data_IF_052388574491
#
_entry.id   IF_052388574491
#
_cell.length_a   1.000
_cell.length_b   1.000
_cell.length_c   1.000
_cell.angle_alpha   90.00
_cell.angle_beta   90.00
_cell.angle_gamma   90.00
#
_symmetry.space_group_name_H-M   'P 1'
#
loop_
_entity.id
_entity.type
_entity.pdbx_description
1 polymer ?
#
# COMPACT_ATOMS: atom_id res chain seq x y z
N UNK A 1 7.87 -24.11 3.03
CA UNK A 1 9.32 -23.15 2.71
C UNK A 1 9.07 -21.67 3.17
N UNK A 2 10.08 -21.39 3.83
CA UNK A 2 10.20 -19.72 4.63
C UNK A 2 11.01 -18.81 3.69
N UNK A 3 11.59 -18.97 2.73
CA UNK A 3 12.43 -18.26 2.15
C UNK A 3 12.01 -18.49 0.09
N UNK A 4 11.57 -17.63 -0.44
CA UNK A 4 11.42 -17.76 -2.44
C UNK A 4 11.82 -16.54 -2.62
N UNK A 5 13.20 -16.66 -3.77
CA UNK A 5 13.77 -16.01 -4.53
C UNK A 5 13.34 -16.01 -6.10
N UNK A 6 13.05 -15.22 -6.19
CA UNK A 6 12.60 -14.83 -7.59
C UNK A 6 12.77 -14.05 -8.18
N UNK A 7 13.65 -13.10 -7.87
CA UNK A 7 14.54 -11.31 -8.34
C UNK A 7 15.17 -11.93 -9.73
N UNK A 8 15.46 -11.09 -10.35
CA UNK A 8 16.03 -10.41 -11.38
C UNK A 8 15.27 -11.81 -13.10
N UNK A 9 14.14 -11.66 -13.15
CA UNK A 9 13.59 -12.53 -13.88
C UNK A 9 12.26 -11.52 -14.76
N UNK A 10 11.52 -12.59 -15.93
CA UNK A 10 10.80 -11.51 -16.55
C UNK A 10 8.99 -11.85 -16.22
N UNK A 11 8.75 -12.25 -14.59
CA UNK A 11 7.50 -12.23 -14.53
C UNK A 11 6.92 -11.18 -14.37
N UNK A 12 6.00 -11.01 -14.99
CA UNK A 12 4.93 -9.66 -15.18
C UNK A 12 3.78 -10.19 -14.25
N UNK A 13 3.38 -10.71 -13.31
CA UNK A 13 2.12 -11.06 -13.04
C UNK A 13 2.71 -11.87 -11.49
N UNK A 14 1.88 -12.04 -10.62
CA UNK A 14 2.08 -12.67 -8.98
C UNK A 14 0.91 -13.86 -9.00
N UNK A 15 1.01 -15.20 -9.66
CA UNK A 15 -0.03 -16.01 -8.94
C UNK A 15 -1.13 -15.79 -8.23
N UNK A 16 -1.83 -16.07 -7.84
CA UNK A 16 -2.94 -15.68 -6.60
C UNK A 16 -2.38 -16.88 -5.51
N UNK A 17 -2.47 -18.44 -5.95
CA UNK A 17 -2.02 -19.61 -5.55
C UNK A 17 -0.95 -19.05 -4.19
N UNK A 18 0.68 -18.42 -4.87
CA UNK A 18 1.84 -18.14 -4.28
C UNK A 18 0.97 -18.05 -2.77
N UNK A 19 -0.03 -16.80 -2.19
CA UNK A 19 -1.17 -16.58 -0.95
C UNK A 19 -0.96 -18.34 -0.05
N UNK A 20 -1.05 -19.86 -0.94
CA UNK A 20 -0.90 -20.82 -0.05
C UNK A 20 0.40 -21.41 0.25
N UNK A 21 1.61 -20.38 0.29
CA UNK A 21 2.95 -20.62 1.11
C UNK A 21 2.59 -19.88 2.28
N UNK A 22 1.56 -20.65 3.01
CA UNK A 22 1.61 -19.98 4.89
C UNK A 22 2.41 -19.79 5.65
N UNK A 23 3.60 -20.49 5.33
CA UNK A 23 5.19 -20.46 6.27
C UNK A 23 6.56 -19.66 5.71
N UNK A 24 6.02 -18.61 4.16
CA UNK A 24 6.91 -18.06 3.52
C UNK A 24 7.10 -17.04 4.79
N UNK A 25 8.39 -16.84 5.05
CA UNK A 25 8.54 -15.56 5.52
C UNK A 25 9.48 -14.30 4.84
N UNK A 26 10.07 -14.51 3.86
CA UNK A 26 10.91 -13.90 3.07
C UNK A 26 10.35 -14.11 1.78
N UNK A 27 9.99 -13.23 0.80
CA UNK A 27 9.44 -13.23 -0.80
C UNK A 27 10.46 -11.81 -1.50
N UNK A 28 11.28 -12.91 -2.11
CA UNK A 28 12.34 -11.69 -3.33
C UNK A 28 11.64 -11.86 -4.63
N UNK A 29 10.59 -10.51 -5.14
CA UNK A 29 10.15 -10.53 -6.47
C UNK A 29 11.00 -8.90 -7.40
N UNK A 30 12.09 -8.31 -6.37
CA UNK A 30 12.69 -8.12 -7.60
C UNK A 30 13.21 -7.76 -8.66
N UNK A 31 13.33 -6.20 -9.23
CA UNK A 31 14.18 -6.91 -10.92
C UNK A 31 13.28 -7.64 -11.54
N UNK A 32 11.86 -7.37 -11.81
CA UNK A 32 10.69 -8.12 -12.65
C UNK A 32 10.10 -7.07 -13.64
N UNK A 33 9.10 -7.60 -14.04
CA UNK A 33 7.56 -6.37 -14.79
C UNK A 33 6.19 -6.77 -14.13
N UNK A 34 6.68 -6.88 -13.17
CA UNK A 34 5.24 -7.32 -11.86
C UNK A 34 4.52 -5.52 -11.99
N UNK A 35 2.86 -5.69 -12.43
CA UNK A 35 2.40 -4.57 -12.31
C UNK A 35 1.47 -4.66 -11.62
N UNK A 36 1.27 -5.28 -10.82
CA UNK A 36 -0.08 -5.28 -9.92
C UNK A 36 0.84 -6.85 -8.63
N UNK A 37 0.00 -6.67 -7.35
CA UNK A 37 0.24 -7.65 -6.16
C UNK A 37 -1.23 -7.96 -5.86
N UNK A 38 -1.51 -9.18 -5.96
CA UNK A 38 -3.29 -9.71 -5.65
C UNK A 38 -3.23 -9.44 -4.33
N UNK A 39 -4.00 -9.40 -4.10
CA UNK A 39 -5.18 -9.17 -2.84
C UNK A 39 -4.60 -10.51 -2.18
N UNK A 40 -5.07 -11.41 -2.61
CA UNK A 40 -4.53 -12.65 -1.75
C UNK A 40 -3.05 -12.75 -1.38
N UNK A 41 -2.09 -11.98 -1.83
CA UNK A 41 -1.28 -12.13 -0.75
C UNK A 41 -0.91 -11.84 0.34
N UNK A 42 -1.91 -10.90 0.69
CA UNK A 42 -2.07 -10.70 1.88
C UNK A 42 -2.65 -11.63 3.04
N UNK A 43 -2.67 -12.93 2.27
CA UNK A 43 -2.94 -14.60 3.41
C UNK A 43 -1.54 -14.46 3.78
N UNK A 44 0.38 -14.32 3.34
CA UNK A 44 0.97 -14.73 3.87
C UNK A 44 1.45 -14.00 5.40
N UNK A 45 0.19 -14.65 6.26
CA UNK A 45 0.34 -13.97 7.47
C UNK A 45 2.21 -14.01 8.25
N UNK A 46 2.49 -15.04 7.98
CA UNK A 46 4.40 -15.34 8.38
C UNK A 46 5.31 -14.24 7.71
N UNK A 47 4.95 -13.49 6.50
CA UNK A 47 5.33 -12.54 5.43
C UNK A 47 6.53 -11.77 6.56
N UNK A 48 7.73 -11.60 6.77
CA UNK A 48 8.68 -10.68 7.48
C UNK A 48 9.04 -9.54 6.36
N UNK A 49 9.19 -10.25 5.22
CA UNK A 49 10.12 -9.60 4.03
C UNK A 49 9.65 -9.42 3.04
N UNK A 50 9.11 -8.58 1.81
CA UNK A 50 8.32 -8.46 0.85
C UNK A 50 9.40 -7.48 -0.01
N UNK A 51 10.25 -7.63 -1.17
CA UNK A 51 11.14 -7.01 -1.97
C UNK A 51 10.14 -7.31 -3.24
N UNK A 52 9.87 -6.02 -3.74
CA UNK A 52 9.26 -5.76 -4.96
C UNK A 52 9.83 -4.56 -5.85
N UNK A 53 11.24 -4.18 -5.26
CA UNK A 53 11.80 -2.53 -6.19
C UNK A 53 11.77 -3.45 -7.20
N UNK A 54 11.71 -2.48 -8.15
CA UNK A 54 12.44 -2.47 -9.15
C UNK A 54 11.41 -3.03 -10.52
N UNK A 55 9.99 -3.30 -10.52
CA UNK A 55 9.04 -3.20 -11.03
C UNK A 55 8.11 -2.15 -11.25
N UNK A 56 7.06 -2.60 -11.87
CA UNK A 56 6.06 -1.62 -12.61
C UNK A 56 4.73 -1.29 -11.76
N UNK A 57 5.01 -1.46 -10.52
CA UNK A 57 3.79 -1.21 -9.52
C UNK A 57 3.42 0.33 -9.46
N UNK A 58 1.86 0.52 -10.11
CA UNK A 58 1.24 1.76 -9.71
C UNK A 58 0.36 2.14 -8.40
N UNK A 59 0.15 1.05 -7.61
CA UNK A 59 -0.72 1.11 -6.46
C UNK A 59 0.02 -0.59 -6.10
N UNK A 60 -0.71 -0.14 -4.61
CA UNK A 60 -0.03 -1.84 -4.22
C UNK A 60 -2.05 -1.84 -3.39
N UNK A 61 -2.91 -3.37 -3.31
CA UNK A 61 -3.84 -3.59 -2.94
C UNK A 61 -3.71 -3.32 -1.16
N UNK A 62 -5.49 -2.38 -0.98
CA UNK A 62 -4.77 -2.13 0.56
C UNK A 62 -5.25 -3.07 1.68
N UNK A 63 -5.57 -4.65 1.09
CA UNK A 63 -5.17 -5.64 1.53
C UNK A 63 -3.50 -5.86 1.94
N UNK A 64 -2.87 -5.38 1.23
CA UNK A 64 -1.16 -5.57 1.89
C UNK A 64 -1.11 -5.37 3.50
N UNK A 65 -2.13 -4.04 3.77
CA UNK A 65 -2.07 -3.54 5.51
C UNK A 65 -2.38 -4.94 6.23
N UNK A 66 -3.30 -5.74 6.42
CA UNK A 66 -3.34 -7.11 6.76
C UNK A 66 -2.01 -8.09 6.49
N UNK A 67 -1.10 -7.90 6.16
CA UNK A 67 0.15 -8.35 6.55
C UNK A 67 1.37 -7.76 7.96
N UNK A 68 0.34 -8.18 9.02
CA UNK A 68 0.88 -7.56 10.40
C UNK A 68 2.29 -8.26 10.75
N UNK A 69 2.52 -8.93 10.62
CA UNK A 69 3.88 -9.26 10.81
C UNK A 69 5.58 -8.60 9.89
N UNK A 70 4.38 -8.11 8.59
CA UNK A 70 5.95 -7.70 7.61
C UNK A 70 6.98 -6.19 8.40
N UNK A 71 7.73 -7.01 8.31
CA UNK A 71 8.39 -5.98 8.75
C UNK A 71 9.67 -4.94 7.96
N UNK A 72 9.78 -5.35 6.35
CA UNK A 72 10.59 -4.73 5.65
C UNK A 72 9.51 -4.75 4.22
N UNK A 73 9.56 -4.05 3.32
CA UNK A 73 8.60 -3.77 2.28
C UNK A 73 9.49 -2.79 1.56
N UNK A 74 10.00 -3.17 0.02
CA UNK A 74 10.73 -2.57 -0.63
C UNK A 74 10.20 -2.54 -1.79
N UNK A 75 9.67 -1.20 -1.75
CA UNK A 75 8.66 -0.47 -3.12
C UNK A 75 9.62 0.31 -4.23
N UNK A 76 11.11 0.38 -4.18
CA UNK A 76 12.12 1.51 -4.69
C UNK A 76 12.01 1.26 -6.15
N UNK A 77 12.30 2.45 -7.19
CA UNK A 77 12.43 1.73 -8.47
C UNK A 77 10.65 1.66 -9.26
N UNK A 78 9.59 1.28 -8.16
CA UNK A 78 8.14 1.43 -8.88
C UNK A 78 7.51 2.96 -9.40
N UNK A 79 6.48 2.92 -10.36
CA UNK A 79 6.14 3.73 -10.69
C UNK A 79 5.13 4.62 -9.37
N UNK A 80 4.71 3.77 -8.01
CA UNK A 80 4.09 4.28 -7.78
C UNK A 80 4.71 4.98 -6.23
N UNK A 81 6.24 5.01 -6.49
CA UNK A 81 6.84 5.53 -5.42
C UNK A 81 7.26 7.00 -6.04
N UNK A 82 7.48 7.21 -7.04
CA UNK A 82 7.49 8.44 -7.69
C UNK A 82 6.43 9.32 -8.23
N UNK A 83 5.17 8.44 -8.82
CA UNK A 83 4.10 9.44 -8.34
C UNK A 83 3.65 10.14 -7.10
N UNK A 84 4.07 9.17 -5.89
CA UNK A 84 3.95 9.48 -4.86
C UNK A 84 4.72 11.10 -4.58
N UNK A 85 6.11 10.60 -4.65
CA UNK A 85 6.85 12.07 -4.42
C UNK A 85 6.65 13.00 -5.41
N UNK A 86 6.42 12.63 -6.62
CA UNK A 86 6.26 13.70 -8.06
C UNK A 86 5.15 14.51 -7.62
N UNK A 87 3.63 13.60 -7.68
CA UNK A 87 2.14 14.65 -7.05
C UNK A 87 2.41 15.52 -6.00
N UNK A 88 3.52 14.77 -5.14
CA UNK A 88 3.32 15.83 -3.66
C UNK A 88 4.03 16.88 -3.87
N UNK A 89 5.38 16.62 -4.53
CA UNK A 89 6.20 18.10 -5.19
C UNK A 89 5.60 19.14 -6.07
N UNK A 90 4.51 18.52 -6.91
CA UNK A 90 3.71 19.85 -7.90
C UNK A 90 2.39 19.72 -7.28
N UNK A 91 1.66 19.05 -6.19
CA UNK A 91 0.32 19.55 -6.21
C UNK A 91 0.59 18.93 -4.79
N UNK A 92 0.88 19.62 -3.46
CA UNK A 92 1.13 19.19 -2.23
C UNK A 92 -0.04 19.20 -1.87
N UNK A 93 -0.85 18.05 -0.84
CA UNK A 93 -2.03 17.96 -0.62
C UNK A 93 -2.68 19.37 0.33
N UNK A 94 -3.93 19.79 -0.24
CA UNK A 94 -4.05 20.75 0.48
C UNK A 94 -4.27 20.44 2.27
N UNK A 95 -4.54 22.14 2.23
CA UNK A 95 -4.29 22.30 3.69
C UNK A 95 -5.65 21.67 4.61
N UNK A 96 -6.94 20.92 3.67
CA UNK A 96 -8.17 20.41 4.50
C UNK A 96 -7.95 18.82 4.15
N UNK A 97 -7.16 18.28 3.13
CA UNK A 97 -6.43 17.02 3.24
C UNK A 97 -5.50 16.73 4.30
N UNK A 98 -4.80 17.82 4.67
CA UNK A 98 -4.12 17.66 5.88
C UNK A 98 -4.34 17.45 7.48
N UNK A 99 -4.81 18.31 6.79
CA UNK A 99 -6.53 18.63 8.68
C UNK A 99 -6.92 16.97 8.87
N UNK A 100 -7.71 16.59 7.77
CA UNK A 100 -8.28 15.52 7.49
C UNK A 100 -7.77 14.12 8.18
N UNK A 101 -6.80 13.98 7.60
CA UNK A 101 -5.77 13.03 8.03
C UNK A 101 -5.81 13.05 8.99
N UNK A 102 -4.65 14.29 10.05
CA UNK A 102 -4.53 14.47 11.11
C UNK A 102 -5.63 13.53 12.01
N UNK A 103 -6.94 14.20 11.88
CA UNK A 103 -8.24 14.27 12.43
C UNK A 103 -8.10 12.05 12.35
N UNK A 104 -8.00 11.74 11.53
CA UNK A 104 -8.16 10.21 10.89
C UNK A 104 -7.10 9.40 11.55
N UNK A 105 -5.69 10.12 11.43
CA UNK A 105 -4.60 9.27 11.67
C UNK A 105 -4.62 8.96 13.34
N UNK A 106 -4.64 10.26 13.69
CA UNK A 106 -5.11 10.00 15.19
C UNK A 106 -6.47 9.96 16.16
N UNK A 107 -7.19 9.56 15.55
CA UNK A 107 -8.21 8.94 15.99
C UNK A 107 -8.95 10.30 16.87
N UNK A 108 -8.44 11.22 16.56
CA UNK A 108 -9.61 12.64 17.22
C UNK A 108 -11.15 12.75 16.61
N UNK A 109 -12.19 12.62 18.05
CA UNK A 109 -13.05 12.32 17.81
C UNK A 109 -13.80 13.89 17.31
N UNK A 110 -15.16 13.81 16.15
CA UNK A 110 -15.56 14.47 15.91
C UNK A 110 -16.95 14.48 15.53
N UNK A 111 -17.97 15.44 16.00
CA UNK A 111 -19.37 15.05 16.17
C UNK A 111 -20.02 15.87 14.63
N UNK A 112 -21.04 15.64 14.04
CA UNK A 112 -21.94 15.84 12.72
C UNK A 112 -22.22 17.71 13.34
N UNK A 113 -22.54 17.83 14.71
CA UNK A 113 -22.59 19.22 15.10
C UNK A 113 -21.37 20.20 15.14
N UNK A 114 -20.38 19.85 15.50
CA UNK A 114 -19.21 20.38 15.59
C UNK A 114 -18.84 20.90 14.37
N UNK A 115 -19.25 20.76 13.41
CA UNK A 115 -18.34 20.69 11.87
C UNK A 115 -19.16 20.76 11.04
N UNK A 116 -18.97 21.92 9.82
CA UNK A 116 -19.47 22.24 8.79
C UNK A 116 -19.75 20.89 8.20
N UNK A 117 -20.98 21.11 7.25
CA UNK A 117 -21.46 19.67 6.21
C UNK A 117 -20.64 19.16 5.42
N UNK A 118 -19.70 20.30 4.39
CA UNK A 118 -18.75 19.93 3.36
C UNK A 118 -17.51 19.57 4.01
N UNK A 119 -17.25 19.59 5.41
CA UNK A 119 -16.02 19.14 6.05
C UNK A 119 -16.23 17.71 6.47
N UNK A 120 -17.34 17.42 7.16
CA UNK A 120 -18.11 16.07 7.22
C UNK A 120 -17.67 15.06 6.15
N UNK A 121 -18.42 15.62 5.28
CA UNK A 121 -18.09 14.78 3.70
C UNK A 121 -16.93 14.77 3.37
N UNK A 122 -16.15 15.39 3.40
CA UNK A 122 -14.71 15.60 3.05
C UNK A 122 -14.11 14.16 4.16
N UNK A 123 -14.08 14.52 5.54
CA UNK A 123 -13.81 13.35 6.38
C UNK A 123 -14.33 12.59 6.10
N UNK A 124 -15.46 12.13 5.88
CA UNK A 124 -16.39 10.33 5.47
C UNK A 124 -15.54 10.32 4.10
N UNK A 125 -15.49 10.85 3.34
CA UNK A 125 -14.49 10.25 2.13
C UNK A 125 -12.83 10.03 2.52
N UNK A 126 -11.81 10.72 3.09
CA UNK A 126 -10.96 11.08 3.69
C UNK A 126 -10.41 9.57 4.01
N UNK A 127 -9.23 9.00 3.07
CA UNK A 127 -8.99 7.83 3.90
C UNK A 127 -7.61 7.73 4.80
N UNK A 128 -7.61 6.86 5.67
CA UNK A 128 -6.09 6.87 5.99
C UNK A 128 -5.23 6.70 5.55
N UNK A 129 -5.33 6.55 3.70
CA UNK A 129 -4.45 5.74 3.27
C UNK A 129 -3.90 7.18 2.00
N UNK A 130 -3.05 7.38 1.36
CA UNK A 130 -2.79 8.07 0.36
C UNK A 130 -2.91 7.53 -0.84
N UNK A 131 -3.72 6.07 -0.74
CA UNK A 131 -4.02 5.60 -2.22
C UNK A 131 -5.50 6.55 -3.09
N UNK A 132 -5.50 6.75 -3.78
CA UNK A 132 -6.89 6.98 -4.30
C UNK A 132 -7.71 5.99 -4.62
N UNK A 133 -7.27 4.78 -4.55
CA UNK A 133 -8.21 3.37 -4.65
C UNK A 133 -8.83 2.80 -3.30
N UNK A 134 -8.37 3.45 -2.28
CA UNK A 134 -8.67 3.03 -0.94
C UNK A 134 -10.07 3.18 -0.51
N UNK A 135 -11.01 2.65 -1.39
CA UNK A 135 -12.73 2.68 -1.34
C UNK A 135 -12.76 1.42 -0.86
#
# INVERSE_FOLDING_TARGET
MEFLYLGGNFISYIPSELANLSYLSCLVLCDNRIQSVPPQLAQLHSLRSLSLHNNLLTYLPREILSLVRLQELSLRGNPLVVRFVRDLTYMPPSLLELAGRTIKSRGIPYSPWELPENLLRYLDLASKCPNPKCG
#
